data_IF_780917577996
#
_entry.id   IF_780917577996
#
_cell.length_a   1.000
_cell.length_b   1.000
_cell.length_c   1.000
_cell.angle_alpha   90.00
_cell.angle_beta   90.00
_cell.angle_gamma   90.00
#
_symmetry.space_group_name_H-M   'P 1'
#
loop_
_entity.id
_entity.type
_entity.pdbx_description
1 polymer ?
#
# COMPACT_ATOMS: atom_id res chain seq x y z
N UNK A 1 -2.01 -13.52 5.84
CA UNK A 1 -1.90 -11.72 5.63
C UNK A 1 -3.39 -11.34 4.83
N UNK A 2 -4.02 -10.83 5.82
CA UNK A 2 -5.23 -9.75 5.44
C UNK A 2 -4.84 -8.38 5.12
N UNK A 3 -5.85 -7.57 4.58
CA UNK A 3 -5.92 -5.96 4.73
C UNK A 3 -5.54 -6.07 5.55
N UNK A 4 -6.56 -6.03 6.87
CA UNK A 4 -6.06 -5.27 8.26
C UNK A 4 -5.02 -5.71 8.83
N UNK A 5 -5.04 -7.23 8.75
CA UNK A 5 -3.13 -7.47 9.31
C UNK A 5 -2.19 -6.22 8.37
N UNK A 6 -2.09 -6.02 7.22
CA UNK A 6 -1.30 -5.38 6.79
C UNK A 6 -1.41 -3.56 7.55
N UNK A 7 -2.66 -3.00 7.74
CA UNK A 7 -2.67 -1.72 8.02
C UNK A 7 -2.16 -2.22 9.52
N UNK A 8 -2.65 -3.12 10.40
CA UNK A 8 -1.95 -3.06 12.11
C UNK A 8 -0.59 -2.94 11.65
N UNK A 9 0.16 -3.39 11.05
CA UNK A 9 1.36 -3.39 10.62
C UNK A 9 2.13 -2.30 10.05
N UNK A 10 1.37 -1.94 9.34
CA UNK A 10 1.95 -0.16 8.67
C UNK A 10 1.72 0.61 10.19
N UNK A 11 0.58 0.88 10.70
CA UNK A 11 0.82 1.90 11.99
C UNK A 11 1.80 1.20 12.77
N UNK A 12 1.98 -0.27 13.30
CA UNK A 12 3.08 -0.21 14.00
C UNK A 12 4.31 0.07 13.90
N UNK A 13 4.84 0.00 12.77
CA UNK A 13 6.36 0.00 12.14
C UNK A 13 6.35 1.77 11.95
N UNK A 14 5.36 2.44 11.95
CA UNK A 14 5.45 3.71 10.79
C UNK A 14 5.05 4.62 12.29
N UNK A 15 4.87 4.04 13.14
CA UNK A 15 4.10 4.83 14.72
C UNK A 15 2.77 5.87 14.17
N UNK A 16 2.32 5.69 13.28
CA UNK A 16 0.85 6.45 12.54
C UNK A 16 -0.23 5.70 12.96
N UNK A 17 -1.63 6.83 13.21
CA UNK A 17 -2.41 5.83 13.52
C UNK A 17 -2.93 5.22 12.44
N UNK A 18 -3.68 3.94 13.10
CA UNK A 18 -4.36 3.22 12.66
C UNK A 18 -5.84 3.60 11.58
N UNK A 19 -6.16 4.79 11.44
CA UNK A 19 -6.93 5.44 10.65
C UNK A 19 -5.90 6.13 9.24
N UNK A 20 -4.68 6.22 9.06
CA UNK A 20 -3.94 7.19 8.95
C UNK A 20 -3.09 6.02 7.83
N UNK A 21 -2.78 5.00 8.69
CA UNK A 21 -2.18 3.70 8.24
C UNK A 21 -3.33 3.16 6.95
N UNK A 22 -4.34 3.12 7.44
CA UNK A 22 -5.96 2.67 6.54
C UNK A 22 -5.57 3.13 5.30
N UNK A 23 -5.96 4.98 5.10
CA UNK A 23 -5.24 5.36 4.16
C UNK A 23 -4.45 5.79 3.55
N UNK A 24 -3.36 5.58 4.06
CA UNK A 24 -1.86 5.14 3.05
C UNK A 24 -1.76 3.86 2.15
N UNK A 25 -2.27 2.52 3.07
CA UNK A 25 -2.38 1.27 2.31
C UNK A 25 -3.48 1.53 1.29
N UNK A 26 -4.72 1.78 1.64
CA UNK A 26 -5.68 2.69 0.07
C UNK A 26 -4.95 2.61 -0.98
N UNK A 27 -4.40 4.08 -0.60
CA UNK A 27 -4.11 5.13 -1.64
C UNK A 27 -2.80 4.58 -2.77
N UNK A 28 -1.91 3.64 -2.29
CA UNK A 28 -1.04 2.60 -2.50
C UNK A 28 -1.55 1.55 -3.63
N UNK A 29 -2.96 1.00 -3.06
CA UNK A 29 -3.40 0.11 -3.74
C UNK A 29 -4.05 0.81 -4.89
N UNK A 30 -4.90 1.81 -5.16
CA UNK A 30 -5.36 2.46 -5.74
C UNK A 30 -4.42 2.78 -6.88
N UNK A 31 -3.58 3.76 -6.41
CA UNK A 31 -2.08 3.99 -6.88
C UNK A 31 -1.58 3.04 -8.32
N UNK A 32 -1.07 1.87 -7.83
CA UNK A 32 -1.03 0.77 -8.21
C UNK A 32 -2.10 0.38 -9.90
N UNK A 33 -3.22 0.27 -8.87
CA UNK A 33 -4.52 -0.49 -9.54
C UNK A 33 -4.94 0.11 -10.93
N UNK A 34 -4.75 1.65 -10.85
CA UNK A 34 -4.78 2.65 -11.87
C UNK A 34 -3.59 2.95 -12.65
N UNK A 35 -2.56 2.84 -12.84
CA UNK A 35 -1.51 2.26 -13.54
C UNK A 35 -1.59 1.23 -14.45
N UNK A 36 -1.77 -0.26 -13.23
CA UNK A 36 -1.81 -1.16 -14.31
C UNK A 36 -2.89 -1.26 -15.11
N UNK A 37 -4.26 -0.34 -15.28
CA UNK A 37 -5.14 0.14 -15.75
C UNK A 37 -4.89 0.52 -17.01
N UNK A 38 -4.06 1.82 -16.73
CA UNK A 38 -3.37 2.41 -17.87
C UNK A 38 -2.48 1.72 -19.29
N UNK A 39 -2.28 0.36 -18.61
CA UNK A 39 -0.77 0.24 -19.09
C UNK A 39 0.34 0.64 -18.40
N UNK A 40 1.23 0.97 -17.64
CA UNK A 40 1.83 1.51 -17.49
C UNK A 40 2.94 0.71 -16.42
N UNK A 41 4.04 0.67 -16.44
CA UNK A 41 5.04 -0.28 -16.03
C UNK A 41 5.31 0.33 -14.44
N UNK A 42 4.88 -0.54 -13.47
CA UNK A 42 5.22 0.01 -12.28
C UNK A 42 6.53 -0.85 -12.00
N UNK A 43 7.19 -0.25 -10.84
CA UNK A 43 8.72 -1.20 -10.34
C UNK A 43 8.87 -0.34 -8.88
N UNK A 44 8.71 -1.73 -7.46
CA UNK A 44 9.23 -0.81 -6.65
C UNK A 44 10.47 -1.67 -6.23
N UNK A 45 11.56 -0.93 -6.03
CA UNK A 45 12.83 -1.49 -5.84
C UNK A 45 13.12 -1.92 -4.56
N UNK A 46 13.94 -3.20 -4.48
CA UNK A 46 13.59 -4.20 -2.90
C UNK A 46 12.55 -4.74 -2.83
N UNK A 47 11.59 -4.86 -3.50
CA UNK A 47 10.36 -5.67 -3.95
C UNK A 47 10.05 -6.33 -4.93
N UNK A 48 9.94 -5.80 -6.17
CA UNK A 48 9.99 -6.35 -7.28
C UNK A 48 9.84 -5.70 -8.52
N UNK A 49 9.54 -5.96 -9.92
CA UNK A 49 9.41 -5.73 -10.92
C UNK A 49 8.11 -5.80 -11.16
#
# INVERSE_FOLDING_TARGET
>A
MTKADLIEEVARITEVTRRDSEIIVETIFDSIVHSLRAGDKIEIRGFGS
#
